data_IF_308301667022
#
_entry.id   IF_308301667022
#
_cell.length_a   1.000
_cell.length_b   1.000
_cell.length_c   1.000
_cell.angle_alpha   90.00
_cell.angle_beta   90.00
_cell.angle_gamma   90.00
#
_symmetry.space_group_name_H-M   'P 1'
#
loop_
_entity.id
_entity.type
_entity.pdbx_description
1 polymer ?
#
# COMPACT_ATOMS: atom_id res chain seq x y z
N UNK A 1 3.06 -26.92 -1.00
CA UNK A 1 2.64 -25.27 -0.30
C UNK A 1 3.01 -24.30 -0.92
N UNK A 2 2.44 -23.42 -2.13
CA UNK A 2 3.69 -22.59 -2.21
C UNK A 2 3.27 -21.26 -0.75
N UNK A 3 4.23 -20.72 -0.36
CA UNK A 3 3.65 -19.40 0.14
C UNK A 3 2.48 -18.34 0.10
N UNK A 4 1.88 -18.11 0.52
CA UNK A 4 1.16 -16.68 0.75
C UNK A 4 1.23 -15.48 1.49
N UNK A 5 1.31 -14.53 0.64
CA UNK A 5 1.72 -13.41 1.74
C UNK A 5 -0.01 -13.13 2.33
N UNK A 6 -0.23 -12.57 3.74
CA UNK A 6 -1.05 -12.37 4.43
C UNK A 6 -1.52 -10.71 4.77
N UNK A 7 -0.78 -10.29 5.12
CA UNK A 7 -1.14 -8.56 4.71
C UNK A 7 0.38 -8.12 4.26
N UNK A 8 0.26 -6.55 4.21
CA UNK A 8 1.49 -5.30 4.17
C UNK A 8 0.96 -4.71 5.64
N UNK A 9 2.18 -4.80 7.16
CA UNK A 9 1.86 -4.15 8.13
C UNK A 9 2.71 -2.99 7.67
N UNK A 10 1.74 -1.32 7.63
CA UNK A 10 2.69 -0.32 7.82
C UNK A 10 2.07 0.59 9.15
N UNK A 11 3.47 1.34 9.63
CA UNK A 11 2.97 2.23 10.91
C UNK A 11 2.93 3.49 10.54
N UNK A 12 1.62 4.21 10.90
CA UNK A 12 0.60 5.32 10.84
C UNK A 12 1.04 5.69 11.53
N UNK A 13 1.09 7.42 11.79
CA UNK A 13 0.95 8.03 13.25
C UNK A 13 -0.37 7.77 14.00
N UNK A 14 -0.63 8.22 14.97
CA UNK A 14 -1.97 7.82 15.69
C UNK A 14 -2.90 9.11 15.64
N UNK A 15 -2.46 10.34 14.78
CA UNK A 15 -2.94 11.58 14.73
C UNK A 15 -3.56 11.07 13.32
N UNK A 16 -3.07 10.17 12.06
CA UNK A 16 -3.20 10.32 10.89
C UNK A 16 -4.02 8.82 10.55
N UNK A 17 -4.08 7.82 11.74
CA UNK A 17 -4.84 6.21 11.24
C UNK A 17 -5.80 6.47 10.80
N UNK A 18 -6.97 7.41 10.71
CA UNK A 18 -8.16 7.36 10.48
C UNK A 18 -8.29 7.98 9.19
N UNK A 19 -7.49 8.66 8.80
CA UNK A 19 -7.23 9.07 7.51
C UNK A 19 -6.48 8.49 6.67
N UNK A 20 -5.52 7.30 6.64
CA UNK A 20 -5.08 6.58 5.93
C UNK A 20 -5.93 5.30 5.77
N UNK A 21 -6.99 4.67 6.46
CA UNK A 21 -7.77 4.11 6.60
C UNK A 21 -8.99 4.50 5.79
N UNK A 22 -9.31 5.48 5.42
CA UNK A 22 -9.84 6.15 3.93
C UNK A 22 -9.42 5.82 2.91
N UNK A 23 -8.04 6.72 3.09
CA UNK A 23 -7.12 6.76 1.82
C UNK A 23 -6.94 5.05 1.50
N UNK A 24 -6.78 4.32 2.22
CA UNK A 24 -6.45 2.81 1.65
C UNK A 24 -8.19 2.24 1.54
N UNK A 25 -8.59 2.64 1.66
CA UNK A 25 -10.57 2.01 1.89
C UNK A 25 -11.01 2.47 0.28
N UNK A 26 -10.37 3.84 -0.05
CA UNK A 26 -11.15 4.56 -1.72
C UNK A 26 -10.19 4.14 -2.79
N UNK A 27 -8.32 3.89 -2.17
CA UNK A 27 -7.31 3.83 -3.06
C UNK A 27 -7.38 2.23 -3.60
N UNK A 28 -7.73 1.30 -2.76
CA UNK A 28 -8.01 -0.05 -3.34
C UNK A 28 -9.21 -0.55 -3.29
N UNK A 29 -10.48 0.04 -2.94
CA UNK A 29 -11.73 0.18 -2.80
C UNK A 29 -11.89 -1.46 -1.72
N UNK A 30 -11.17 -1.20 -0.70
CA UNK A 30 -11.20 -2.10 0.71
C UNK A 30 -12.55 -2.13 1.78
N UNK A 31 -13.19 -3.03 2.37
CA UNK A 31 -13.59 -2.71 3.10
C UNK A 31 -12.79 -2.77 4.79
N UNK A 32 -13.06 -2.14 5.81
CA UNK A 32 -12.79 -1.73 7.03
C UNK A 32 -12.88 -3.92 7.31
N UNK A 33 -12.32 -4.65 7.63
CA UNK A 33 -12.42 -5.95 8.61
C UNK A 33 -12.85 -5.84 9.84
N UNK A 34 -11.94 -5.07 10.67
CA UNK A 34 -11.91 -5.14 11.89
C UNK A 34 -11.03 -3.70 12.43
N UNK A 35 -11.45 -3.05 13.47
CA UNK A 35 -10.57 -2.08 14.18
C UNK A 35 -10.34 -2.62 16.02
N UNK A 36 -8.81 -2.39 16.02
CA UNK A 36 -8.94 -3.15 17.72
C UNK A 36 -8.21 -1.80 18.67
N UNK A 37 -8.11 -1.68 19.59
CA UNK A 37 -8.27 -1.26 20.64
C UNK A 37 -7.03 -1.79 21.95
N UNK A 38 -5.74 -1.10 21.95
CA UNK A 38 -4.97 -2.56 23.15
C UNK A 38 -5.30 -2.07 24.99
N UNK A 39 -5.56 -3.17 25.56
CA UNK A 39 -6.61 -3.41 26.64
C UNK A 39 -5.23 -4.10 27.54
N UNK A 40 -5.05 -4.11 28.94
CA UNK A 40 -4.15 -4.79 29.83
C UNK A 40 -4.12 -6.66 29.32
N UNK A 41 -5.49 -6.59 28.86
CA UNK A 41 -5.41 -8.29 28.62
C UNK A 41 -4.89 -8.59 26.95
N UNK A 42 -4.54 -7.62 25.99
CA UNK A 42 -4.45 -7.59 24.49
C UNK A 42 -4.88 -6.49 24.06
N UNK A 43 -5.33 -7.21 22.32
CA UNK A 43 -5.83 -6.10 21.65
C UNK A 43 -7.36 -6.70 22.16
N UNK A 44 -8.26 -5.85 21.69
CA UNK A 44 -10.02 -5.63 21.53
C UNK A 44 -10.64 -5.61 20.67
N UNK A 45 -11.17 -6.20 19.69
CA UNK A 45 -11.90 -5.76 18.67
C UNK A 45 -12.75 -4.88 18.61
N UNK A 46 -13.27 -3.93 18.06
CA UNK A 46 -14.10 -2.88 18.22
C UNK A 46 -15.43 -3.33 17.32
N UNK A 47 -17.08 -2.99 17.85
CA UNK A 47 -17.86 -3.18 17.10
C UNK A 47 -17.49 -2.48 15.36
N UNK A 48 -18.19 -3.19 14.51
CA UNK A 48 -17.97 -2.96 13.33
C UNK A 48 -18.70 -2.18 12.68
N UNK A 49 -20.03 -1.47 12.97
CA UNK A 49 -20.55 -0.51 11.78
C UNK A 49 -20.40 0.33 12.61
N UNK A 50 -19.41 1.18 13.83
CA UNK A 50 -19.31 2.00 14.77
C UNK A 50 -18.26 2.59 15.46
N UNK A 51 -17.26 1.68 14.96
CA UNK A 51 -15.81 1.24 15.35
C UNK A 51 -15.39 3.02 15.72
N UNK A 52 -14.69 3.44 14.76
CA UNK A 52 -14.46 5.43 15.32
C UNK A 52 -15.30 6.05 16.58
N UNK A 53 -16.98 6.09 15.83
CA UNK A 53 -17.41 6.82 16.88
C UNK A 53 -17.72 5.79 18.29
N UNK A 54 -17.78 4.88 18.01
CA UNK A 54 -17.43 4.21 19.44
C UNK A 54 -15.99 4.18 20.24
N UNK A 55 -14.89 4.51 19.70
CA UNK A 55 -14.11 4.89 19.66
C UNK A 55 -13.96 5.93 20.96
N UNK A 56 -14.57 7.18 19.95
CA UNK A 56 -14.67 8.39 20.21
C UNK A 56 -15.42 8.22 21.85
N UNK A 57 -16.38 7.71 21.73
CA UNK A 57 -18.01 8.27 22.84
C UNK A 57 -17.32 6.94 24.09
N UNK A 58 -15.67 6.18 23.82
CA UNK A 58 -15.45 5.55 25.18
C UNK A 58 -14.15 5.91 25.43
N UNK A 59 -13.82 6.96 24.94
CA UNK A 59 -11.90 7.44 25.03
C UNK A 59 -11.27 6.26 25.07
N UNK A 60 -11.45 5.39 23.76
CA UNK A 60 -10.51 4.16 23.77
C UNK A 60 -9.78 4.71 22.35
N UNK A 61 -8.07 4.56 22.29
CA UNK A 61 -7.35 4.70 21.26
C UNK A 61 -7.61 3.51 20.15
N UNK A 62 -7.88 3.73 19.23
CA UNK A 62 -7.80 2.76 18.61
C UNK A 62 -6.45 2.58 17.90
N UNK A 63 -5.17 1.34 17.97
CA UNK A 63 -4.28 0.89 17.55
C UNK A 63 -4.12 0.13 16.32
N UNK A 64 -4.88 -0.17 15.80
CA UNK A 64 -4.47 -1.30 14.65
C UNK A 64 -6.28 -1.14 13.73
N UNK A 65 -6.05 -0.67 12.61
CA UNK A 65 -6.94 -1.09 11.37
C UNK A 65 -6.75 -2.17 10.29
N UNK A 66 -7.24 -3.21 10.24
CA UNK A 66 -7.36 -4.09 9.05
C UNK A 66 -8.39 -3.56 7.98
N UNK A 67 -7.67 -3.29 6.61
CA UNK A 67 -8.85 -3.14 5.51
C UNK A 67 -8.06 -4.17 4.44
N UNK A 68 -8.90 -4.73 3.85
CA UNK A 68 -8.89 -5.65 2.89
C UNK A 68 -10.04 -5.59 1.58
N UNK A 69 -9.73 -6.49 0.67
CA UNK A 69 -10.62 -6.91 -0.13
C UNK A 69 -9.72 -8.49 -1.73
N UNK A 70 -10.15 -9.02 -1.47
CA UNK A 70 -10.11 -10.36 -2.40
C UNK A 70 -8.57 -11.24 -2.20
N UNK A 71 -8.38 -10.95 -0.72
CA UNK A 71 -7.21 -11.37 -0.40
C UNK A 71 -5.86 -10.75 -0.54
N UNK A 72 -5.99 -9.77 -0.76
CA UNK A 72 -5.36 -8.06 -0.53
C UNK A 72 -5.84 -7.25 1.04
N UNK A 73 -4.70 -7.64 1.80
CA UNK A 73 -5.13 -7.02 3.08
C UNK A 73 -3.82 -5.83 3.55
N UNK A 74 -4.25 -4.54 4.37
CA UNK A 74 -3.38 -3.99 5.20
C UNK A 74 -3.68 -3.67 6.09
N UNK A 75 -2.16 -3.88 6.99
CA UNK A 75 -2.42 -3.58 8.56
C UNK A 75 -2.11 -2.29 8.89
N UNK A 76 -2.97 -1.70 9.67
CA UNK A 76 -2.32 -0.04 9.98
C UNK A 76 -2.20 0.02 11.81
N UNK A 77 -0.91 0.07 11.71
CA UNK A 77 -0.48 0.45 13.10
C UNK A 77 -0.21 1.84 13.76
N UNK A 78 -0.77 2.06 14.31
CA UNK A 78 -1.06 3.58 14.96
C UNK A 78 -0.02 3.67 15.46
N UNK A 79 1.38 3.71 15.23
CA UNK A 79 2.72 4.02 16.24
C UNK A 79 3.62 5.33 15.60
N UNK A 80 4.68 5.37 16.60
CA UNK A 80 5.84 6.42 15.91
C UNK A 80 6.22 6.45 15.13
N UNK A 81 5.89 7.06 14.07
CA UNK A 81 6.49 6.52 12.89
C UNK A 81 8.20 6.94 12.67
N UNK A 82 9.03 5.80 12.70
CA UNK A 82 10.34 5.83 12.59
C UNK A 82 11.08 6.53 11.06
N UNK A 83 11.98 7.03 11.45
CA UNK A 83 13.11 8.20 10.93
C UNK A 83 13.20 7.36 9.19
N UNK A 84 13.69 8.51 8.15
CA UNK A 84 13.68 7.83 7.16
C UNK A 84 14.66 7.14 6.83
N UNK A 85 15.06 6.02 5.72
CA UNK A 85 16.32 5.09 5.45
C UNK A 85 15.97 3.79 5.57
N UNK A 86 14.60 3.52 5.61
CA UNK A 86 14.45 2.14 5.32
C UNK A 86 14.82 1.36 4.29
N UNK A 87 15.64 -0.44 4.58
CA UNK A 87 15.79 -1.23 3.14
C UNK A 87 14.27 -1.43 2.26
N UNK A 88 12.98 -1.09 2.48
CA UNK A 88 12.15 -1.03 1.94
C UNK A 88 11.67 0.01 0.61
N UNK A 89 11.55 -0.12 -0.21
CA UNK A 89 11.69 0.49 -1.47
C UNK A 89 10.40 1.40 -1.97
N UNK A 90 9.18 -0.04 -2.21
CA UNK A 90 8.01 0.50 -2.85
C UNK A 90 7.17 -1.12 -2.78
N UNK A 91 5.96 -1.08 -3.07
CA UNK A 91 5.14 -2.37 -3.22
C UNK A 91 4.69 -1.98 -4.71
N UNK A 92 4.91 -3.11 -5.92
CA UNK A 92 4.60 -3.67 -6.85
C UNK A 92 3.21 -4.29 -7.03
N UNK A 93 2.16 -3.76 -7.23
CA UNK A 93 0.91 -4.55 -7.47
C UNK A 93 0.56 -4.43 -9.17
N UNK A 94 -0.12 -5.76 -9.60
CA UNK A 94 -0.70 -6.06 -10.31
C UNK A 94 -2.08 -6.10 -10.71
N UNK A 95 -2.70 -4.86 -11.74
CA UNK A 95 -3.81 -4.37 -11.75
C UNK A 95 -4.32 -4.01 -12.99
N UNK A 96 -5.96 -4.11 -13.24
CA UNK A 96 -6.59 -3.91 -14.66
C UNK A 96 -6.14 -2.86 -15.20
N UNK A 97 -6.49 -2.29 -16.51
CA UNK A 97 -6.68 -0.40 -16.54
C UNK A 97 -7.69 -0.11 -16.50
N UNK A 98 -8.56 -0.85 -15.73
CA UNK A 98 -10.05 -0.20 -15.27
C UNK A 98 -9.19 0.32 -13.54
N UNK A 99 -9.21 -0.82 -12.83
CA UNK A 99 -8.32 -0.56 -11.39
C UNK A 99 -7.13 0.73 -11.98
N UNK A 100 -6.41 0.55 -12.48
CA UNK A 100 -5.55 1.98 -12.84
C UNK A 100 -5.84 3.10 -12.92
N UNK A 101 -6.81 3.27 -13.74
CA UNK A 101 -7.63 4.49 -14.02
C UNK A 101 -8.14 4.85 -12.78
N UNK A 102 -9.21 3.62 -12.03
CA UNK A 102 -9.45 4.58 -10.75
C UNK A 102 -8.56 4.69 -9.72
N UNK A 103 -7.32 3.67 -9.56
CA UNK A 103 -6.25 4.39 -8.62
C UNK A 103 -5.68 6.13 -9.24
N UNK A 104 -5.42 6.74 -10.36
CA UNK A 104 -5.01 7.84 -10.51
C UNK A 104 -6.16 8.68 -10.31
N UNK A 105 -7.31 8.65 -10.34
CA UNK A 105 -8.72 9.54 -9.70
C UNK A 105 -8.53 9.56 -8.19
N UNK A 106 -8.23 8.51 -7.39
CA UNK A 106 -7.78 8.12 -5.96
C UNK A 106 -6.57 9.53 -5.86
N UNK A 107 -5.58 8.96 -6.11
CA UNK A 107 -4.50 9.46 -5.90
C UNK A 107 -4.70 11.33 -6.41
N UNK A 108 -5.10 11.81 -7.55
CA UNK A 108 -5.53 13.08 -7.52
C UNK A 108 -6.41 14.23 -6.41
N UNK A 109 -6.34 13.43 -5.63
CA UNK A 109 -7.74 13.49 -4.52
C UNK A 109 -6.96 13.91 -3.48
N UNK A 110 -5.83 13.19 -2.97
CA UNK A 110 -4.99 13.02 -2.06
C UNK A 110 -3.41 13.90 -2.19
N UNK A 111 -2.53 13.87 -1.35
CA UNK A 111 -1.47 14.66 -1.38
C UNK A 111 -1.05 13.48 -1.57
N UNK A 112 -0.32 13.12 -2.95
CA UNK A 112 0.53 12.01 -3.37
C UNK A 112 1.81 12.39 -4.31
N UNK A 113 2.44 12.25 -4.44
CA UNK A 113 4.05 12.45 -5.30
C UNK A 113 3.68 11.49 -6.37
N UNK A 114 3.53 11.83 -7.16
CA UNK A 114 3.56 11.34 -8.85
C UNK A 114 4.72 11.16 -9.62
N UNK A 115 5.61 10.17 -9.08
CA UNK A 115 7.20 9.49 -9.71
C UNK A 115 6.75 9.07 -11.08
N UNK A 116 5.85 9.04 -11.30
CA UNK A 116 5.88 8.11 -13.33
C UNK A 116 4.27 7.79 -13.42
N UNK A 117 4.23 8.31 -14.76
CA UNK A 117 2.56 8.03 -15.22
C UNK A 117 2.65 7.78 -16.40
N UNK A 118 1.97 6.50 -16.85
CA UNK A 118 1.61 6.38 -18.68
C UNK A 118 0.52 5.42 -18.67
N UNK A 119 0.54 4.93 -19.40
CA UNK A 119 -0.99 4.41 -19.56
C UNK A 119 -1.29 2.50 -18.90
N UNK A 120 0.02 2.14 -19.24
CA UNK A 120 0.08 1.29 -17.93
C UNK A 120 0.99 0.86 -17.20
N UNK A 121 1.44 1.81 -16.16
CA UNK A 121 1.59 2.19 -14.89
C UNK A 121 1.55 3.49 -13.79
N UNK A 122 1.55 3.33 -13.08
CA UNK A 122 1.71 4.63 -12.04
C UNK A 122 2.61 4.13 -10.90
N UNK A 123 3.40 5.27 -10.49
CA UNK A 123 4.75 5.16 -9.26
C UNK A 123 3.99 6.48 -8.52
N UNK A 124 3.73 6.37 -7.31
CA UNK A 124 3.38 7.40 -6.75
C UNK A 124 4.51 7.18 -5.13
N UNK A 125 4.39 7.94 -4.62
CA UNK A 125 4.52 8.10 -3.15
C UNK A 125 3.09 8.56 -2.10
N UNK A 126 2.42 8.03 -1.35
CA UNK A 126 1.43 8.02 -0.38
C UNK A 126 1.90 9.56 0.77
N UNK A 127 0.61 10.02 1.19
CA UNK A 127 1.02 10.60 2.37
C UNK A 127 1.32 10.46 3.77
N UNK A 128 1.52 8.79 3.56
CA UNK A 128 1.76 8.18 4.92
C UNK A 128 3.55 7.50 4.96
N UNK A 129 4.19 7.44 3.46
CA UNK A 129 5.62 7.16 3.31
C UNK A 129 5.57 6.39 2.81
N UNK A 130 4.95 5.50 1.89
CA UNK A 130 4.92 4.34 0.99
C UNK A 130 4.59 4.78 -0.48
N UNK A 131 6.21 4.06 -1.13
CA UNK A 131 5.75 3.99 -2.29
C UNK A 131 5.02 2.97 -3.23
N UNK A 132 4.17 3.09 -3.71
CA UNK A 132 3.48 2.23 -4.87
C UNK A 132 3.34 2.34 -6.21
N UNK A 133 3.66 0.84 -6.58
CA UNK A 133 3.75 0.98 -8.49
C UNK A 133 2.49 0.07 -8.56
N UNK A 134 2.26 0.40 -9.62
CA UNK A 134 0.82 0.06 -10.07
C UNK A 134 1.16 -0.60 -11.23
N UNK A 135 0.55 -1.24 -11.98
CA UNK A 135 0.74 -1.81 -13.51
C UNK A 135 -0.35 -3.08 -14.14
N UNK A 136 -0.09 -3.00 -15.34
CA UNK A 136 -1.09 -4.03 -15.93
C UNK A 136 -0.37 -5.42 -16.15
N UNK A 137 0.95 -5.06 -16.60
CA UNK A 137 1.54 -6.20 -16.82
C UNK A 137 1.33 -7.70 -15.99
N UNK A 138 0.97 -8.65 -16.49
CA UNK A 138 1.12 -9.55 -15.53
C UNK A 138 2.73 -10.37 -15.39
N UNK A 139 3.21 -10.54 -13.99
CA UNK A 139 4.33 -10.70 -13.34
C UNK A 139 4.13 -12.37 -13.23
N UNK A 140 3.12 -12.91 -13.99
CA UNK A 140 3.54 -14.68 -14.24
C UNK A 140 4.66 -15.05 -14.45
N UNK A 141 5.04 -14.42 -15.10
CA UNK A 141 6.73 -14.40 -15.82
C UNK A 141 7.92 -13.51 -15.19
N UNK A 142 8.41 -12.95 -14.39
CA UNK A 142 8.82 -11.99 -14.68
C UNK A 142 10.32 -11.66 -14.91
N UNK A 143 10.96 -12.97 -15.21
CA UNK A 143 12.30 -12.72 -16.53
C UNK A 143 11.81 -12.80 -17.59
N UNK A 144 10.50 -12.22 -18.33
CA UNK A 144 10.14 -11.84 -19.11
C UNK A 144 9.86 -10.40 -19.39
N UNK A 145 10.38 -9.31 -18.05
CA UNK A 145 9.40 -8.46 -17.53
C UNK A 145 10.53 -6.96 -16.89
N UNK A 146 12.05 -7.96 -17.31
CA UNK A 146 13.05 -6.87 -17.15
C UNK A 146 13.11 -5.73 -17.89
N UNK A 147 13.11 -4.49 -17.66
CA UNK A 147 13.21 -3.20 -18.40
C UNK A 147 14.51 -3.55 -19.28
N UNK A 148 14.97 -3.49 -19.03
CA UNK A 148 16.92 -3.65 -19.95
C UNK A 148 16.24 -4.63 -20.64
N UNK A 149 16.27 -6.08 -20.83
CA UNK A 149 15.42 -6.56 -21.89
C UNK A 149 14.53 -6.31 -22.81
N UNK A 150 13.76 -5.55 -22.16
CA UNK A 150 12.52 -5.21 -22.79
C UNK A 150 13.09 -3.93 -23.67
N UNK A 151 13.82 -3.32 -23.33
CA UNK A 151 13.94 -1.82 -23.93
C UNK A 151 15.82 -2.04 -24.88
N UNK A 152 15.62 -3.59 -25.05
CA UNK A 152 16.85 -4.09 -25.47
C UNK A 152 18.05 -3.52 -25.09
N UNK A 153 18.26 -3.09 -23.91
CA UNK A 153 19.78 -2.54 -23.18
C UNK A 153 19.98 -3.83 -22.36
N UNK A 154 21.54 -4.33 -22.89
CA UNK A 154 21.58 -5.59 -22.23
C UNK A 154 22.91 -5.00 -21.68
N UNK A 155 23.55 -5.54 -20.85
CA UNK A 155 24.91 -4.88 -19.44
C UNK A 155 25.93 -5.25 -20.98
N UNK A 156 25.97 -6.18 -21.69
CA UNK A 156 27.05 -6.85 -22.05
C UNK A 156 27.52 -5.61 -23.15
N UNK A 157 26.52 -5.07 -23.75
CA UNK A 157 26.87 -4.31 -25.18
C UNK A 157 27.25 -2.55 -24.30
N UNK A 158 27.36 -2.64 -22.59
CA UNK A 158 27.94 -1.95 -21.95
C UNK A 158 29.84 -2.01 -21.96
N UNK A 159 30.39 -3.44 -22.26
CA UNK A 159 31.66 -3.48 -21.72
C UNK A 159 31.94 -3.71 -23.26
N UNK A 160 31.38 -3.55 -24.19
CA UNK A 160 32.11 -3.50 -25.57
C UNK A 160 32.60 -2.01 -25.80
N UNK A 161 32.21 -1.23 -24.92
CA UNK A 161 32.44 0.35 -25.80
C UNK A 161 33.81 0.37 -24.38
N UNK A 162 34.39 0.08 -24.07
CA UNK A 162 35.16 0.33 -23.17
C UNK A 162 36.74 -0.25 -23.15
N UNK A 163 36.94 -1.47 -24.38
CA UNK A 163 38.08 -1.62 -24.63
C UNK A 163 38.77 -1.53 -26.05
#
# INVERSE_FOLDING_TARGET
MIPKMTHIAMRISDSELRDAEHFYCDLFRMDVAFRETMTPDGWATLPKEDGWQFADRHNLRIGLVMVYRGGFAIDLEARPVPVPGGRYSHTGIEVTSEELEHMREIVSHYDCEISHSSSSILVFDDPYGMRWEFMTLSYDKPQLLSAGAREGRWAEALVQVQA
#
